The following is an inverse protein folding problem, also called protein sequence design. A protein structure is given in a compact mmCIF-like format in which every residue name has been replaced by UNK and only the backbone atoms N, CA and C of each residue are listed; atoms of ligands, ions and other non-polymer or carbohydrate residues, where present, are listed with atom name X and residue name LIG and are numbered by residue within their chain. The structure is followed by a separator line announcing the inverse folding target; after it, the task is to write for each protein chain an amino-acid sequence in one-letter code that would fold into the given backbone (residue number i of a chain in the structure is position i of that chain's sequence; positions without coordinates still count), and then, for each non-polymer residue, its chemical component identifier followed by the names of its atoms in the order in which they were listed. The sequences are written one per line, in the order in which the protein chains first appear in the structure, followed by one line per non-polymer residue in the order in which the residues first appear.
data_IF_548845193219
#
_entry.id   IF_548845193219
#
_cell.length_a   1.000
_cell.length_b   1.000
_cell.length_c   1.000
_cell.angle_alpha   90.00
_cell.angle_beta   90.00
_cell.angle_gamma   90.00
#
_symmetry.space_group_name_H-M   'P 1'
#
loop_
_entity.id
_entity.type
_entity.pdbx_description
1 polymer ?
#
# COMPACT_ATOMS: atom_id res chain seq x y z
N UNK A 1 -2.32 -31.32 -41.58
CA UNK A 1 -1.52 -31.25 -40.57
C UNK A 1 -0.93 -29.76 -40.36
N UNK A 2 -1.49 -29.03 -39.72
CA UNK A 2 -0.18 -27.70 -39.56
C UNK A 2 0.10 -28.08 -38.38
N UNK A 3 0.99 -27.97 -37.64
CA UNK A 3 1.71 -27.52 -36.34
C UNK A 3 1.95 -26.07 -35.78
N UNK A 4 0.84 -26.73 -34.38
CA UNK A 4 0.90 -25.29 -33.45
C UNK A 4 1.80 -24.15 -33.68
N UNK A 5 1.67 -22.91 -34.00
CA UNK A 5 2.20 -22.07 -33.88
C UNK A 5 2.24 -21.25 -32.68
N UNK A 6 3.45 -21.39 -31.26
CA UNK A 6 3.44 -20.78 -30.21
C UNK A 6 3.46 -19.01 -30.38
N UNK A 7 2.97 -18.60 -30.66
CA UNK A 7 2.79 -17.07 -30.41
C UNK A 7 2.70 -16.22 -28.98
N UNK A 8 3.99 -16.41 -28.39
CA UNK A 8 4.82 -15.29 -28.02
C UNK A 8 3.06 -14.40 -27.13
N UNK A 9 3.45 -14.92 -25.86
CA UNK A 9 1.79 -14.19 -25.27
C UNK A 9 3.02 -13.86 -23.25
N UNK A 10 4.06 -13.74 -23.55
CA UNK A 10 5.46 -13.33 -22.29
C UNK A 10 5.28 -11.86 -22.11
N UNK A 11 5.07 -10.99 -23.01
CA UNK A 11 5.76 -9.59 -23.21
C UNK A 11 4.26 -8.67 -22.96
N UNK A 12 3.14 -8.81 -22.84
CA UNK A 12 2.18 -7.94 -22.58
C UNK A 12 2.13 -7.90 -21.19
N UNK A 13 2.21 -8.52 -20.02
CA UNK A 13 2.09 -8.80 -18.57
C UNK A 13 3.21 -7.88 -17.82
N UNK A 14 4.41 -7.30 -18.92
CA UNK A 14 5.18 -6.94 -17.82
C UNK A 14 5.10 -5.33 -18.02
N UNK A 15 4.66 -4.65 -18.78
CA UNK A 15 4.58 -3.47 -19.09
C UNK A 15 3.61 -2.25 -18.48
N UNK A 16 2.54 -3.06 -17.85
CA UNK A 16 1.17 -2.46 -17.07
C UNK A 16 1.77 -2.40 -16.14
N UNK A 17 2.55 -3.40 -15.53
CA UNK A 17 3.17 -3.10 -14.21
C UNK A 17 4.43 -2.57 -13.56
N UNK A 18 5.42 -1.29 -14.82
CA UNK A 18 6.33 -0.89 -14.82
C UNK A 18 6.15 0.47 -14.80
N UNK A 19 4.48 0.45 -15.38
CA UNK A 19 3.97 1.81 -15.45
C UNK A 19 3.34 2.41 -14.20
N UNK A 20 3.08 1.31 -13.34
CA UNK A 20 2.80 1.66 -11.84
C UNK A 20 3.84 2.03 -10.45
N UNK A 21 4.88 1.41 -11.18
CA UNK A 21 6.03 1.53 -9.97
C UNK A 21 6.49 3.25 -10.67
N UNK A 22 7.03 3.91 -11.66
CA UNK A 22 7.21 4.82 -11.39
C UNK A 22 6.51 6.66 -11.78
N UNK A 23 5.61 6.16 -11.09
CA UNK A 23 4.63 7.33 -11.03
C UNK A 23 3.77 7.27 -10.21
N UNK A 24 3.38 6.32 -9.43
CA UNK A 24 2.23 6.41 -8.35
C UNK A 24 2.43 7.46 -7.28
N UNK A 25 1.81 8.62 -7.26
CA UNK A 25 1.94 9.49 -6.38
C UNK A 25 1.11 8.69 -4.58
N UNK A 26 1.25 8.44 -3.60
CA UNK A 26 0.23 7.41 -3.15
C UNK A 26 -0.22 8.20 -1.81
N UNK A 27 0.26 9.80 -2.17
CA UNK A 27 -0.46 10.75 -0.96
C UNK A 27 -1.60 10.93 -1.70
N UNK A 28 -1.94 10.56 -3.15
CA UNK A 28 -3.28 10.96 -3.47
C UNK A 28 -4.42 9.85 -3.23
N UNK A 29 -4.20 8.64 -3.24
CA UNK A 29 -4.67 7.67 -3.06
C UNK A 29 -5.52 7.25 -2.13
N UNK A 30 -6.54 6.90 -1.95
CA UNK A 30 -7.48 6.66 -0.63
C UNK A 30 -6.91 5.66 -0.03
N UNK A 31 -7.09 4.75 1.45
CA UNK A 31 -7.09 3.79 2.07
C UNK A 31 -7.13 2.85 1.58
N UNK A 32 -8.76 2.47 0.88
CA UNK A 32 -8.90 1.38 0.06
C UNK A 32 -7.68 1.18 -1.02
N UNK A 33 -7.82 2.14 -1.76
CA UNK A 33 -6.61 1.89 -2.76
C UNK A 33 -5.35 1.62 -3.13
N UNK A 34 -4.79 2.03 -1.56
CA UNK A 34 -3.37 2.01 -0.95
C UNK A 34 -3.64 -0.06 -0.41
N UNK A 35 -4.64 -0.39 -0.14
CA UNK A 35 -4.62 -1.69 0.41
C UNK A 35 -4.74 -2.32 -0.93
N UNK A 36 -5.37 -2.41 -1.64
CA UNK A 36 -5.65 -3.11 -2.90
C UNK A 36 -4.24 -3.19 -3.71
N UNK A 37 -3.13 -1.73 -3.84
CA UNK A 37 -2.36 -2.25 -4.54
C UNK A 37 -0.86 -2.93 -3.96
N UNK A 38 -1.29 -2.79 -2.44
CA UNK A 38 -0.59 -3.60 -1.37
C UNK A 38 -0.50 -5.38 -1.67
N UNK A 39 -2.13 -5.30 -1.45
CA UNK A 39 -2.24 -6.76 -2.59
C UNK A 39 -1.92 -7.77 -3.74
N UNK A 40 -2.03 -6.24 -4.33
CA UNK A 40 -1.36 -6.70 -5.96
C UNK A 40 0.05 -6.86 -5.71
N UNK A 41 0.80 -6.12 -5.25
CA UNK A 41 2.13 -6.29 -5.55
C UNK A 41 2.37 -7.90 -4.15
N UNK A 42 1.97 -7.91 -3.36
CA UNK A 42 2.25 -9.02 -2.31
C UNK A 42 1.92 -10.39 -3.20
N UNK A 43 1.38 -10.47 -4.51
CA UNK A 43 0.92 -11.33 -5.01
C UNK A 43 1.98 -11.48 -6.31
N UNK A 44 2.65 -10.68 -7.08
CA UNK A 44 3.54 -10.63 -7.29
C UNK A 44 5.04 -10.82 -6.94
N UNK A 45 5.08 -10.67 -5.69
CA UNK A 45 6.23 -11.56 -4.83
C UNK A 45 5.65 -12.99 -4.83
N UNK A 46 4.65 -13.04 -5.03
CA UNK A 46 4.40 -14.30 -4.17
C UNK A 46 4.36 -15.43 -5.30
N UNK A 47 4.24 -15.14 -6.49
CA UNK A 47 4.45 -15.47 -8.33
C UNK A 47 5.89 -15.43 -8.21
N UNK A 48 6.54 -14.49 -7.92
CA UNK A 48 8.41 -14.86 -7.78
C UNK A 48 8.67 -13.60 -9.40
N UNK A 49 7.38 -12.76 -9.42
CA UNK A 49 7.65 -11.87 -10.18
C UNK A 49 7.86 -10.28 -9.83
N UNK A 50 9.04 -9.74 -10.65
CA UNK A 50 9.84 -8.36 -10.11
C UNK A 50 9.68 -8.27 -8.39
N UNK A 51 10.49 -9.48 -7.93
CA UNK A 51 10.05 -9.48 -6.61
C UNK A 51 10.70 -8.14 -5.86
N UNK A 52 11.82 -7.87 -6.28
CA UNK A 52 12.91 -6.37 -5.56
C UNK A 52 12.11 -5.37 -6.11
N UNK A 53 11.26 -4.79 -7.29
CA UNK A 53 10.07 -3.75 -7.33
C UNK A 53 8.82 -4.13 -6.83
N UNK A 54 8.52 -5.00 -6.34
CA UNK A 54 7.29 -5.22 -5.39
C UNK A 54 7.07 -5.25 -3.70
N UNK A 55 8.80 -5.39 -3.56
CA UNK A 55 8.57 -4.99 -2.35
C UNK A 55 9.07 -4.06 -2.02
N UNK A 56 9.90 -3.13 -2.83
CA UNK A 56 9.94 -1.82 -2.61
C UNK A 56 8.66 -1.08 -2.76
N UNK A 57 7.68 -1.38 -3.43
CA UNK A 57 6.17 -0.93 -3.58
C UNK A 57 5.43 -1.40 -2.53
N UNK A 58 5.53 -2.77 -1.48
CA UNK A 58 4.82 -3.01 -0.40
C UNK A 58 5.60 -1.89 0.39
N UNK A 59 7.06 -2.00 0.46
CA UNK A 59 7.38 -0.75 1.76
C UNK A 59 6.79 0.28 1.75
N UNK A 60 6.76 1.14 0.95
CA UNK A 60 6.22 2.80 0.16
C UNK A 60 4.91 2.41 0.88
N UNK A 61 3.66 1.54 0.19
CA UNK A 61 2.83 1.80 0.95
C UNK A 61 2.65 1.48 2.30
N UNK A 62 3.13 0.45 2.84
CA UNK A 62 3.23 -0.13 4.18
C UNK A 62 3.75 1.59 5.02
N UNK A 63 4.74 2.14 4.82
CA UNK A 63 4.92 3.78 5.70
C UNK A 63 3.84 4.68 4.76
N UNK A 64 3.14 4.59 3.70
CA UNK A 64 2.23 5.84 4.01
C UNK A 64 0.83 5.27 4.72
N UNK A 65 0.53 4.01 4.66
CA UNK A 65 -0.61 3.47 5.41
C UNK A 65 -0.28 3.23 7.19
N UNK A 66 1.03 3.59 7.51
CA UNK A 66 1.80 3.62 9.08
C UNK A 66 1.39 5.06 8.94
N UNK A 67 1.70 6.06 8.84
CA UNK A 67 1.44 7.96 8.69
C UNK A 67 0.33 8.14 8.86
N UNK A 68 -0.42 7.73 8.12
CA UNK A 68 -2.07 7.94 7.64
C UNK A 68 -2.89 7.38 9.71
N UNK A 69 -2.68 6.03 10.02
CA UNK A 69 -2.85 5.70 11.14
C UNK A 69 -2.04 6.27 12.22
N UNK A 70 -1.19 6.55 12.26
CA UNK A 70 -0.39 7.80 12.85
C UNK A 70 -1.25 9.04 13.93
N UNK A 71 -1.99 9.31 12.34
CA UNK A 71 -2.58 11.06 12.36
C UNK A 71 -3.92 10.38 12.83
N UNK A 72 -4.64 9.65 12.91
CA UNK A 72 -5.78 8.69 13.31
C UNK A 72 -5.72 8.64 15.01
N UNK A 73 -4.59 8.17 14.89
CA UNK A 73 -4.44 7.77 16.84
C UNK A 73 -4.11 8.83 17.46
N UNK A 74 -3.07 10.08 16.87
CA UNK A 74 -3.68 11.31 17.10
C UNK A 74 -4.80 11.99 17.31
N UNK A 75 -5.76 12.37 16.16
CA UNK A 75 -6.73 12.54 16.64
C UNK A 75 -7.47 12.10 17.36
N UNK A 76 -7.58 10.39 17.28
CA UNK A 76 -8.42 10.23 18.49
C UNK A 76 -7.87 10.66 19.99
N UNK A 77 -6.78 10.62 20.45
CA UNK A 77 -6.33 10.73 21.50
C UNK A 77 -6.91 12.67 21.95
N UNK A 78 -6.39 13.45 21.07
CA UNK A 78 -7.21 14.86 21.35
C UNK A 78 -8.35 14.55 21.42
N UNK A 79 -8.93 13.77 20.87
CA UNK A 79 -10.29 13.55 21.03
C UNK A 79 -10.76 12.79 22.88
N UNK A 80 -10.16 12.47 23.34
CA UNK A 80 -10.66 11.59 24.50
C UNK A 80 -11.00 12.64 25.47
N UNK A 81 -12.54 12.32 25.60
CA UNK A 81 -13.08 13.48 26.91
C UNK A 81 -11.85 13.36 28.33
N UNK A 82 -11.30 14.20 28.94
CA UNK A 82 -11.10 13.74 30.54
C UNK A 82 -11.79 12.82 31.77
N UNK A 83 -11.52 11.72 32.22
CA UNK A 83 -11.72 11.05 32.55
C UNK A 83 -12.63 11.47 33.40
N UNK A 84 -12.09 12.92 34.29
CA UNK A 84 -12.70 13.68 35.09
C UNK A 84 -12.85 14.99 34.67
N UNK A 85 -14.30 15.72 34.60
CA UNK A 85 -14.29 16.89 33.74
C UNK A 85 -13.71 17.75 35.32
N UNK A 86 -12.52 18.55 35.01
CA UNK A 86 -12.47 19.28 35.99
C UNK A 86 -11.27 19.39 36.85
N UNK A 87 -10.77 17.99 36.94
CA UNK A 87 -9.12 17.83 37.46
C UNK A 87 -8.11 17.57 36.40
N UNK A 88 -7.51 18.47 36.51
CA UNK A 88 -5.78 18.29 35.64
C UNK A 88 -5.15 17.41 35.67
N UNK A 89 -5.08 16.54 35.01
CA UNK A 89 -3.93 15.36 34.64
C UNK A 89 -3.05 15.20 35.23
N UNK A 90 -2.44 16.14 35.69
CA UNK A 90 -1.02 16.73 36.61
C UNK A 90 -1.38 16.32 38.12
N UNK A 91 -2.59 15.90 38.97
CA UNK A 91 -2.85 15.95 40.17
C UNK A 91 -3.28 14.50 40.33
N UNK A 92 -2.79 13.58 39.80
CA UNK A 92 -3.07 11.85 39.84
C UNK A 92 -1.76 11.40 40.05
#
# INVERSE_FOLDING_TARGET
MPTRRAVDQGQKCESKHESLSRGMDYKFLTYRELLSHRRIATRSIQRKRNVDKSQALVDRIDTELASRRAVKFEHVARRQPTLYPGVKNDEI
#
